data_IF_308035235258
#
_entry.id   IF_308035235258
#
_cell.length_a   1.000
_cell.length_b   1.000
_cell.length_c   1.000
_cell.angle_alpha   90.00
_cell.angle_beta   90.00
_cell.angle_gamma   90.00
#
_symmetry.space_group_name_H-M   'P 1'
#
loop_
_entity.id
_entity.type
_entity.pdbx_description
1 polymer ?
#
# COMPACT_ATOMS: atom_id res chain seq x y z
N UNK A 1 -21.27 -22.67 -38.33
CA UNK A 1 -21.28 -22.60 -36.88
C UNK A 1 -20.66 -23.58 -36.53
N UNK A 2 -19.34 -24.00 -36.41
CA UNK A 2 -19.14 -25.02 -35.37
C UNK A 2 -18.66 -24.81 -34.17
N UNK A 3 -19.94 -25.02 -33.22
CA UNK A 3 -19.86 -24.88 -31.94
C UNK A 3 -18.88 -25.41 -31.32
N UNK A 4 -17.91 -26.13 -31.65
CA UNK A 4 -16.47 -27.17 -31.42
C UNK A 4 -16.43 -27.48 -32.33
N UNK A 5 -14.45 -26.68 -32.26
CA UNK A 5 -13.39 -26.97 -33.36
C UNK A 5 -12.34 -27.69 -31.94
N UNK A 6 -11.32 -29.10 -32.50
CA UNK A 6 -10.26 -28.96 -32.17
C UNK A 6 -9.34 -29.45 -32.42
N UNK A 7 -8.18 -28.80 -32.63
CA UNK A 7 -6.87 -29.11 -33.26
C UNK A 7 -6.19 -29.52 -32.39
N UNK A 8 -6.10 -31.07 -32.92
CA UNK A 8 -5.19 -32.42 -32.59
C UNK A 8 -3.63 -32.02 -32.80
N UNK A 9 -3.30 -31.12 -33.86
CA UNK A 9 -1.85 -30.68 -34.11
C UNK A 9 -1.62 -29.94 -33.03
N UNK A 10 -2.05 -28.70 -33.52
CA UNK A 10 -1.77 -27.03 -32.74
C UNK A 10 -2.24 -27.33 -30.69
N UNK A 11 -3.28 -28.39 -30.51
CA UNK A 11 -3.85 -28.62 -29.18
C UNK A 11 -4.23 -27.40 -28.60
N UNK A 12 -5.15 -26.93 -29.36
CA UNK A 12 -6.25 -25.78 -29.22
C UNK A 12 -7.69 -26.70 -28.89
N UNK A 13 -8.18 -25.90 -27.70
CA UNK A 13 -9.93 -26.52 -27.57
C UNK A 13 -10.45 -25.26 -27.63
N UNK A 14 -11.77 -25.22 -28.49
CA UNK A 14 -12.05 -24.40 -29.48
C UNK A 14 -13.84 -24.46 -29.09
N UNK A 15 -14.33 -24.02 -28.01
CA UNK A 15 -16.08 -23.99 -28.06
C UNK A 15 -16.52 -22.14 -27.66
N UNK A 16 -17.88 -22.25 -29.03
CA UNK A 16 -18.52 -21.58 -28.68
C UNK A 16 -18.37 -20.47 -30.37
N UNK A 17 -19.25 -19.59 -30.89
CA UNK A 17 -18.95 -19.09 -31.76
C UNK A 17 -18.16 -18.08 -32.11
N UNK A 18 -17.20 -17.59 -33.13
CA UNK A 18 -16.14 -17.19 -33.76
C UNK A 18 -15.06 -17.66 -32.19
N UNK A 19 -14.77 -18.65 -31.63
CA UNK A 19 -13.68 -18.77 -30.47
C UNK A 19 -12.67 -19.34 -31.29
N UNK A 20 -11.75 -18.61 -31.42
CA UNK A 20 -9.97 -18.97 -31.81
C UNK A 20 -10.14 -18.83 -33.55
N UNK A 21 -10.85 -18.11 -34.43
CA UNK A 21 -11.78 -18.07 -35.63
C UNK A 21 -10.03 -17.91 -36.07
N UNK A 22 -9.11 -16.87 -35.93
CA UNK A 22 -8.03 -16.33 -36.38
C UNK A 22 -6.63 -17.21 -36.24
N UNK A 23 -7.00 -18.52 -35.42
CA UNK A 23 -5.95 -19.29 -35.46
C UNK A 23 -5.30 -20.01 -36.92
N UNK A 24 -4.24 -19.67 -37.46
CA UNK A 24 -4.01 -20.31 -38.09
C UNK A 24 -3.36 -21.46 -38.08
N UNK A 25 -2.86 -23.00 -38.72
CA UNK A 25 -2.57 -24.23 -38.39
C UNK A 25 -1.07 -24.28 -38.73
N UNK A 26 -0.45 -23.75 -37.77
CA UNK A 26 0.68 -24.01 -37.08
C UNK A 26 1.58 -23.11 -36.35
N UNK A 27 0.86 -21.75 -35.97
CA UNK A 27 0.84 -21.00 -35.33
C UNK A 27 -0.06 -20.81 -33.87
N UNK A 28 0.54 -20.55 -32.61
CA UNK A 28 -1.11 -20.37 -31.76
C UNK A 28 -1.34 -21.60 -30.93
N UNK A 29 -0.34 -22.17 -30.57
CA UNK A 29 -0.60 -23.45 -30.17
C UNK A 29 -1.00 -23.81 -28.92
N UNK A 30 -1.46 -24.45 -27.84
CA UNK A 30 -1.84 -24.74 -26.96
C UNK A 30 -3.26 -24.09 -25.83
N UNK A 31 -3.68 -23.24 -26.75
CA UNK A 31 -5.17 -22.22 -26.17
C UNK A 31 -5.97 -23.21 -25.82
N UNK A 32 -6.68 -22.26 -24.80
CA UNK A 32 -8.57 -23.47 -24.51
C UNK A 32 -9.26 -22.09 -24.94
N UNK A 33 -10.46 -21.91 -25.26
CA UNK A 33 -11.02 -20.79 -25.71
C UNK A 33 -12.80 -21.34 -25.64
N UNK A 34 -13.13 -20.54 -24.89
CA UNK A 34 -14.29 -21.34 -24.40
C UNK A 34 -15.18 -19.87 -23.94
N UNK A 35 -16.75 -19.61 -25.40
CA UNK A 35 -16.94 -18.32 -24.84
C UNK A 35 -17.40 -17.94 -26.56
N UNK A 36 -18.23 -17.18 -26.72
CA UNK A 36 -19.05 -16.17 -27.89
C UNK A 36 -17.83 -15.20 -28.04
N UNK A 37 -17.13 -15.19 -29.35
CA UNK A 37 -16.22 -14.64 -29.91
C UNK A 37 -14.33 -15.14 -28.58
N UNK A 38 -14.29 -15.70 -27.46
CA UNK A 38 -12.96 -15.85 -27.06
C UNK A 38 -11.88 -16.12 -27.49
N UNK A 39 -10.97 -15.21 -27.51
CA UNK A 39 -9.72 -15.56 -27.98
C UNK A 39 -10.11 -15.03 -30.00
N UNK A 40 -10.84 -14.79 -30.40
CA UNK A 40 -11.38 -14.25 -31.71
C UNK A 40 -9.88 -13.83 -32.67
N UNK A 41 -9.16 -13.44 -32.27
CA UNK A 41 -8.16 -12.28 -33.13
C UNK A 41 -6.51 -13.17 -32.75
N UNK A 42 -6.74 -14.38 -31.69
CA UNK A 42 -5.54 -14.48 -31.87
C UNK A 42 -5.19 -15.49 -32.89
N UNK A 43 -4.02 -14.82 -33.43
CA UNK A 43 -3.33 -15.69 -34.63
C UNK A 43 -1.44 -16.54 -34.24
N UNK A 44 -0.84 -16.22 -33.18
CA UNK A 44 0.49 -16.40 -33.01
C UNK A 44 0.73 -16.68 -31.43
N UNK A 45 -0.06 -16.10 -30.82
CA UNK A 45 0.07 -16.12 -29.48
C UNK A 45 -0.36 -17.64 -28.97
N UNK A 46 0.98 -18.20 -27.77
CA UNK A 46 0.78 -19.37 -27.30
C UNK A 46 0.39 -19.39 -25.86
N UNK A 47 -0.63 -20.91 -25.89
CA UNK A 47 -1.03 -21.34 -23.98
C UNK A 47 -2.02 -19.89 -23.06
N UNK A 48 -2.17 -19.42 -23.94
CA UNK A 48 -3.64 -18.35 -23.26
C UNK A 48 -5.06 -19.56 -23.24
N UNK A 49 -5.50 -19.45 -21.71
CA UNK A 49 -6.55 -19.21 -21.51
C UNK A 49 -8.27 -18.55 -21.56
N UNK A 50 -9.05 -18.67 -22.81
CA UNK A 50 -10.06 -17.74 -22.63
C UNK A 50 -11.26 -18.48 -21.87
N UNK A 51 -12.33 -17.67 -21.01
CA UNK A 51 -13.66 -18.22 -20.56
C UNK A 51 -14.36 -17.67 -20.52
N UNK A 52 -15.34 -17.16 -21.53
CA UNK A 52 -16.22 -15.80 -21.46
C UNK A 52 -16.64 -15.88 -22.86
N UNK A 53 -17.68 -15.04 -22.81
CA UNK A 53 -17.70 -14.03 -23.98
C UNK A 53 -16.70 -12.38 -24.17
N UNK A 54 -16.40 -12.41 -25.34
CA UNK A 54 -15.05 -11.38 -25.53
C UNK A 54 -14.30 -11.47 -24.26
N UNK A 55 -13.87 -12.53 -24.18
CA UNK A 55 -12.99 -13.08 -23.38
C UNK A 55 -11.27 -12.96 -24.14
N UNK A 56 -10.50 -12.11 -24.20
CA UNK A 56 -9.16 -12.19 -25.17
C UNK A 56 -9.76 -11.85 -26.41
N UNK A 57 -10.65 -11.35 -26.62
CA UNK A 57 -10.78 -11.02 -28.02
C UNK A 57 -9.78 -10.80 -29.03
N UNK A 58 -9.21 -9.19 -28.62
CA UNK A 58 -8.69 -8.61 -29.70
C UNK A 58 -6.94 -9.49 -29.54
N UNK A 59 -6.71 -10.12 -28.68
CA UNK A 59 -4.86 -10.89 -28.21
C UNK A 59 -4.92 -11.58 -29.80
N UNK A 60 -3.52 -10.38 -30.41
CA UNK A 60 -3.10 -11.24 -31.78
C UNK A 60 -1.84 -12.48 -31.58
N UNK A 61 -1.01 -11.71 -30.64
CA UNK A 61 0.32 -12.27 -30.17
C UNK A 61 0.40 -12.61 -29.17
N UNK A 62 -0.33 -12.01 -27.99
CA UNK A 62 -0.18 -12.31 -26.45
C UNK A 62 -0.11 -14.00 -25.78
N UNK A 63 0.83 -14.11 -25.46
CA UNK A 63 0.92 -15.78 -24.82
C UNK A 63 1.05 -16.06 -23.24
N UNK A 64 0.89 -17.12 -22.51
CA UNK A 64 0.53 -17.25 -21.23
C UNK A 64 -0.39 -16.43 -20.39
N UNK A 65 -1.91 -15.75 -21.15
CA UNK A 65 -2.53 -15.25 -20.38
C UNK A 65 -3.62 -16.13 -20.06
N UNK A 66 -4.62 -16.10 -18.65
CA UNK A 66 -5.32 -16.44 -18.22
C UNK A 66 -6.88 -15.82 -17.76
N UNK A 67 -7.98 -15.33 -19.12
CA UNK A 67 -9.02 -14.90 -18.95
C UNK A 67 -10.13 -15.67 -18.71
N UNK A 68 -10.48 -15.22 -17.58
CA UNK A 68 -11.48 -15.70 -16.95
C UNK A 68 -13.35 -14.68 -16.65
N UNK A 69 -13.85 -14.81 -17.53
CA UNK A 69 -15.28 -13.48 -17.47
C UNK A 69 -15.18 -13.25 -18.50
N UNK A 70 -16.57 -12.19 -19.09
CA UNK A 70 -16.98 -11.35 -19.78
C UNK A 70 -16.14 -10.29 -19.69
N UNK A 71 -15.97 -10.12 -21.11
CA UNK A 71 -14.53 -8.83 -21.05
C UNK A 71 -13.24 -8.85 -20.40
N UNK A 72 -12.88 -9.93 -19.59
CA UNK A 72 -11.41 -10.13 -19.13
C UNK A 72 -10.49 -10.18 -20.34
N UNK A 73 -9.76 -9.20 -20.16
CA UNK A 73 -8.51 -9.49 -20.73
C UNK A 73 -8.99 -8.50 -21.83
N UNK A 74 -10.02 -8.00 -22.57
CA UNK A 74 -10.49 -7.80 -23.71
C UNK A 74 -9.40 -6.88 -24.69
N UNK A 75 -8.79 -6.46 -24.46
CA UNK A 75 -8.19 -5.18 -25.55
C UNK A 75 -6.47 -5.85 -25.23
N UNK A 76 -6.11 -7.16 -25.04
CA UNK A 76 -5.03 -6.91 -24.19
C UNK A 76 -3.78 -8.01 -25.57
N UNK A 77 -2.81 -7.64 -25.94
CA UNK A 77 -1.83 -8.35 -26.47
C UNK A 77 -0.15 -8.28 -25.73
N UNK A 78 -0.29 -8.02 -24.72
CA UNK A 78 0.63 -8.85 -23.91
C UNK A 78 0.74 -9.99 -23.16
N UNK A 79 1.88 -10.47 -22.86
CA UNK A 79 2.04 -12.11 -22.63
C UNK A 79 1.81 -11.78 -20.82
N UNK A 80 1.61 -13.07 -20.20
CA UNK A 80 1.74 -13.13 -18.73
C UNK A 80 0.52 -12.86 -17.96
N UNK A 81 -0.57 -11.92 -18.38
CA UNK A 81 -1.33 -12.02 -17.78
C UNK A 81 -2.48 -12.88 -17.23
N UNK A 82 -3.18 -12.44 -15.56
CA UNK A 82 -4.11 -13.49 -15.62
C UNK A 82 -5.28 -12.39 -14.92
N UNK A 83 -6.62 -12.73 -15.80
CA UNK A 83 -7.79 -11.87 -15.51
C UNK A 83 -8.83 -12.83 -15.30
N UNK A 84 -9.48 -12.93 -13.08
CA UNK A 84 -10.82 -13.44 -13.16
C UNK A 84 -11.78 -12.63 -12.83
N UNK A 85 -12.79 -12.38 -13.46
CA UNK A 85 -13.82 -11.40 -13.34
C UNK A 85 -14.58 -10.87 -14.22
N UNK A 86 -15.82 -10.23 -14.25
CA UNK A 86 -15.79 -8.86 -15.52
C UNK A 86 -15.27 -7.74 -15.61
N UNK A 87 -15.07 -7.65 -16.73
CA UNK A 87 -13.83 -6.27 -17.22
C UNK A 87 -12.85 -6.41 -16.26
N UNK A 88 -12.10 -7.60 -15.87
CA UNK A 88 -10.92 -7.82 -14.70
C UNK A 88 -9.72 -7.43 -15.61
N UNK A 89 -8.70 -6.46 -16.04
CA UNK A 89 -7.70 -5.73 -16.74
C UNK A 89 -8.07 -5.65 -18.38
N UNK A 90 -9.33 -5.14 -18.50
CA UNK A 90 -10.46 -5.04 -19.79
C UNK A 90 -9.33 -4.51 -20.73
N UNK A 91 -8.50 -3.17 -20.63
CA UNK A 91 -8.53 -2.12 -21.51
C UNK A 91 -6.40 -2.45 -21.01
N UNK A 92 -6.07 -3.82 -20.57
CA UNK A 92 -4.90 -3.95 -20.27
C UNK A 92 -3.54 -4.59 -21.69
N UNK A 93 -2.81 -3.70 -22.10
CA UNK A 93 -1.68 -3.61 -22.55
C UNK A 93 -0.43 -3.48 -22.04
N UNK A 94 -0.36 -3.50 -20.90
CA UNK A 94 0.99 -4.50 -20.02
C UNK A 94 1.21 -5.64 -19.63
N UNK A 95 2.47 -6.32 -19.14
CA UNK A 95 2.64 -7.51 -18.78
C UNK A 95 2.82 -7.80 -17.64
N UNK A 96 2.68 -9.29 -16.93
CA UNK A 96 2.38 -10.03 -16.10
C UNK A 96 1.35 -8.81 -14.63
N UNK A 97 0.33 -8.79 -15.06
CA UNK A 97 -0.48 -8.52 -14.53
C UNK A 97 -1.54 -9.91 -13.59
N UNK A 98 -1.91 -9.50 -12.43
CA UNK A 98 -2.68 -10.50 -12.21
C UNK A 98 -4.24 -9.58 -11.51
N UNK A 99 -5.17 -9.54 -12.04
CA UNK A 99 -6.37 -9.25 -11.62
C UNK A 99 -7.98 -10.36 -11.45
N UNK A 100 -8.61 -9.93 -10.25
CA UNK A 100 -9.35 -11.37 -9.50
C UNK A 100 -10.66 -10.00 -8.90
N UNK A 101 -11.75 -10.29 -9.47
CA UNK A 101 -12.67 -9.27 -8.91
C UNK A 101 -13.51 -8.77 -10.32
N UNK A 102 -14.73 -7.86 -10.46
CA UNK A 102 -15.42 -7.36 -10.98
C UNK A 102 -14.83 -6.02 -11.16
N UNK A 103 -13.75 -5.90 -12.56
CA UNK A 103 -13.36 -4.87 -12.79
C UNK A 103 -12.10 -4.17 -12.41
N UNK A 104 -11.36 -5.49 -11.18
CA UNK A 104 -9.90 -5.34 -11.11
C UNK A 104 -9.06 -5.33 -11.78
N UNK A 105 -8.11 -4.19 -11.94
CA UNK A 105 -7.45 -3.21 -12.70
C UNK A 105 -7.95 -3.14 -14.08
N UNK A 106 -9.49 -2.71 -14.09
CA UNK A 106 -9.99 -2.22 -15.50
C UNK A 106 -9.66 -1.31 -16.50
N UNK A 107 -9.15 -0.04 -15.60
CA UNK A 107 -8.56 0.54 -17.07
C UNK A 107 -6.92 0.54 -16.92
N UNK A 108 -6.26 0.15 -16.26
CA UNK A 108 -5.20 -0.55 -16.70
C UNK A 108 -4.52 -0.29 -18.02
N UNK A 109 -3.84 0.47 -18.54
CA UNK A 109 -3.33 0.15 -20.06
C UNK A 109 -1.80 -0.29 -19.86
N UNK A 110 -0.91 0.72 -19.60
CA UNK A 110 0.61 -0.09 -19.86
C UNK A 110 1.29 -0.63 -18.92
N UNK A 111 0.43 -0.58 -17.54
CA UNK A 111 0.86 -0.87 -16.22
C UNK A 111 1.72 -2.43 -16.02
N UNK A 112 2.60 -2.70 -15.81
CA UNK A 112 2.82 -4.12 -15.15
C UNK A 112 3.57 -4.44 -13.85
N UNK A 113 3.46 -5.91 -13.72
CA UNK A 113 3.73 -6.91 -12.40
C UNK A 113 2.77 -5.81 -11.42
N UNK A 114 1.23 -5.55 -11.72
CA UNK A 114 0.46 -5.26 -10.29
C UNK A 114 -0.05 -6.27 -9.87
N UNK A 115 -0.70 -6.14 -9.06
CA UNK A 115 -1.86 -7.49 -8.27
C UNK A 115 -3.22 -6.69 -7.74
N UNK A 116 -4.13 -6.81 -8.13
CA UNK A 116 -5.89 -5.98 -7.48
C UNK A 116 -6.45 -7.44 -7.88
N UNK A 117 -6.73 -7.82 -6.48
CA UNK A 117 -7.75 -8.66 -5.92
C UNK A 117 -9.12 -7.77 -4.98
N UNK A 118 -9.98 -8.14 -5.67
CA UNK A 118 -11.28 -7.17 -5.38
C UNK A 118 -12.06 -6.70 -6.52
N UNK A 119 -13.10 -6.56 -6.07
CA UNK A 119 -13.94 -5.62 -7.12
C UNK A 119 -13.75 -4.36 -6.99
N UNK A 120 -13.18 -3.41 -8.36
CA UNK A 120 -12.56 -2.19 -8.62
C UNK A 120 -11.15 -2.08 -7.75
N UNK A 121 -10.36 -3.17 -7.30
CA UNK A 121 -8.68 -2.60 -6.79
C UNK A 121 -8.26 -2.26 -8.00
N UNK A 122 -7.35 -1.75 -7.62
CA UNK A 122 -6.55 -1.10 -9.22
C UNK A 122 -7.39 -0.03 -10.46
N UNK A 123 -8.93 0.25 -10.02
CA UNK A 123 -9.76 0.60 -11.45
C UNK A 123 -9.09 1.42 -12.06
N UNK A 124 -8.68 2.42 -11.83
CA UNK A 124 -8.25 3.84 -12.42
C UNK A 124 -6.57 3.66 -12.38
N UNK A 125 -5.92 2.97 -12.52
CA UNK A 125 -4.57 2.52 -12.72
C UNK A 125 -4.23 2.68 -14.06
N UNK A 126 -3.93 3.45 -14.62
CA UNK A 126 -3.22 3.48 -16.39
C UNK A 126 -2.05 2.92 -16.51
N UNK A 127 -0.69 3.52 -16.02
CA UNK A 127 0.51 3.03 -16.18
C UNK A 127 1.08 2.72 -15.23
N UNK A 128 0.70 2.92 -13.60
CA UNK A 128 1.88 2.47 -12.22
C UNK A 128 2.06 1.27 -12.88
N UNK A 129 3.33 0.64 -12.16
CA UNK A 129 3.92 -0.51 -12.14
C UNK A 129 4.04 -1.16 -10.42
N UNK A 130 4.30 -2.17 -10.36
CA UNK A 130 4.48 -3.10 -9.14
C UNK A 130 3.84 -2.65 -7.89
N UNK A 131 2.17 -2.66 -8.12
CA UNK A 131 1.74 -1.86 -6.95
C UNK A 131 0.79 -3.34 -6.52
N UNK A 132 0.32 -3.88 -5.17
CA UNK A 132 -0.41 -4.63 -4.56
C UNK A 132 -1.97 -4.22 -4.08
N UNK A 133 -3.03 -4.52 -4.69
CA UNK A 133 -4.42 -3.94 -3.98
C UNK A 133 -5.11 -5.18 -3.67
N UNK A 134 -5.19 -5.30 -1.94
CA UNK A 134 -5.96 -6.40 -2.16
C UNK A 134 -7.19 -5.59 -1.24
N UNK A 135 -8.57 -5.92 -1.78
CA UNK A 135 -9.75 -5.23 -1.04
C UNK A 135 -10.47 -4.56 -2.21
N UNK A 136 -11.82 -4.59 -1.86
CA UNK A 136 -12.57 -3.82 -2.75
C UNK A 136 -12.48 -2.45 -2.65
N UNK A 137 -11.96 -1.71 -4.17
CA UNK A 137 -11.60 -0.80 -4.34
C UNK A 137 -10.25 0.17 -3.61
N UNK A 138 -9.61 -1.33 -3.15
CA UNK A 138 -8.03 -0.64 -2.45
C UNK A 138 -7.21 -0.12 -3.96
N UNK A 139 -6.28 0.81 -3.54
CA UNK A 139 -6.03 1.67 -4.84
C UNK A 139 -6.94 2.43 -5.84
N UNK A 140 -8.21 2.33 -5.34
CA UNK A 140 -8.89 2.33 -6.70
C UNK A 140 -9.07 3.89 -7.76
N UNK A 141 -7.94 4.87 -6.93
CA UNK A 141 -8.03 6.09 -7.84
C UNK A 141 -6.60 6.71 -7.87
N UNK A 142 -5.38 5.31 -7.97
CA UNK A 142 -4.18 5.67 -8.24
C UNK A 142 -3.94 5.59 -9.93
N UNK A 143 -3.77 7.33 -10.85
CA UNK A 143 -3.57 6.45 -11.99
C UNK A 143 -2.23 6.27 -12.98
N UNK A 144 -1.49 6.98 -12.04
CA UNK A 144 0.40 6.50 -12.45
C UNK A 144 1.02 5.95 -11.56
N UNK A 145 0.81 6.05 -10.10
CA UNK A 145 1.32 5.46 -8.96
C UNK A 145 1.97 4.16 -8.82
N UNK A 146 3.37 3.88 -8.67
CA UNK A 146 4.01 2.84 -8.87
C UNK A 146 4.64 2.31 -7.37
N UNK A 147 4.83 0.99 -6.83
CA UNK A 147 5.39 0.44 -5.82
C UNK A 147 4.64 0.57 -4.52
N UNK A 148 3.28 0.94 -4.90
CA UNK A 148 2.09 0.73 -3.34
C UNK A 148 2.09 -0.51 -3.22
N UNK A 149 1.75 -1.19 -1.41
CA UNK A 149 0.99 -2.05 -1.07
C UNK A 149 -0.11 -1.61 -0.49
N UNK A 150 -1.12 -1.88 -0.78
CA UNK A 150 -2.56 -1.45 -0.37
C UNK A 150 -3.89 -3.06 0.23
N UNK A 151 -4.01 -3.45 1.45
CA UNK A 151 -4.32 -4.14 1.73
C UNK A 151 -5.55 -3.99 2.62
N UNK A 152 -6.57 -3.94 2.47
CA UNK A 152 -7.96 -3.87 2.68
C UNK A 152 -8.91 -2.92 2.07
N UNK A 153 -10.61 -3.01 2.42
CA UNK A 153 -11.25 -2.16 1.56
C UNK A 153 -10.75 -0.45 1.57
N UNK A 154 -10.66 -0.07 0.28
CA UNK A 154 -10.52 1.00 -0.01
C UNK A 154 -9.47 2.10 0.86
N UNK A 155 -8.43 1.11 1.21
CA UNK A 155 -6.85 0.94 1.59
C UNK A 155 -6.30 2.10 0.16
N UNK A 156 -5.76 2.80 0.76
CA UNK A 156 -4.44 3.97 -0.29
C UNK A 156 -5.56 4.62 -1.26
N UNK A 157 -7.14 4.75 -1.25
CA UNK A 157 -7.67 5.01 -2.34
C UNK A 157 -7.48 6.35 -3.08
N UNK A 158 -7.29 7.50 -2.10
CA UNK A 158 -6.95 8.58 -3.02
C UNK A 158 -5.40 8.70 -3.49
N UNK A 159 -4.47 7.74 -3.03
CA UNK A 159 -3.06 7.83 -2.87
C UNK A 159 -2.98 8.19 -4.44
N UNK A 160 -1.41 9.00 -4.07
CA UNK A 160 -0.95 9.71 -5.89
C UNK A 160 0.77 9.51 -5.69
N UNK A 161 1.33 9.30 -4.55
CA UNK A 161 2.90 8.49 -3.89
C UNK A 161 3.49 7.66 -4.44
N UNK A 162 4.03 7.28 -4.22
CA UNK A 162 4.60 5.84 -4.69
C UNK A 162 5.78 5.37 -3.33
N UNK A 163 5.96 3.56 -3.46
CA UNK A 163 6.57 3.27 -1.90
C UNK A 163 5.77 2.92 -0.80
N UNK A 164 4.55 3.07 -0.76
CA UNK A 164 3.70 3.16 0.46
C UNK A 164 3.19 1.86 0.88
N UNK A 165 2.86 1.52 2.11
CA UNK A 165 2.65 0.04 2.51
C UNK A 165 1.38 1.04 3.57
N UNK A 166 -0.35 0.53 3.10
CA UNK A 166 -1.64 1.00 3.94
C UNK A 166 -2.27 -0.77 3.77
N UNK A 167 -2.34 -0.94 5.30
CA UNK A 167 -3.16 -2.10 5.91
C UNK A 167 -4.19 -1.91 6.80
N UNK A 168 -5.51 -2.17 6.21
CA UNK A 168 -6.62 -2.29 6.78
C UNK A 168 -7.92 -1.36 6.28
N UNK A 169 -8.92 -1.25 6.70
CA UNK A 169 -9.97 -0.71 6.45
C UNK A 169 -9.62 1.15 6.15
N UNK A 170 -9.66 1.38 5.18
CA UNK A 170 -9.57 2.60 4.42
C UNK A 170 -8.29 3.56 4.90
N UNK A 171 -7.45 2.05 5.38
CA UNK A 171 -5.85 2.71 5.78
C UNK A 171 -5.34 4.28 4.68
N UNK A 172 -4.61 5.27 5.45
CA UNK A 172 -3.98 6.05 3.81
C UNK A 172 -5.28 6.28 3.05
N UNK A 173 -6.38 6.35 3.30
CA UNK A 173 -7.24 6.69 2.32
C UNK A 173 -7.48 8.51 2.00
N UNK A 174 -7.05 9.00 3.01
CA UNK A 174 -6.84 10.54 2.99
C UNK A 174 -5.53 11.10 2.49
N UNK A 175 -4.20 10.13 2.00
CA UNK A 175 -3.04 10.52 2.02
C UNK A 175 -2.61 11.02 0.71
N UNK A 176 -2.92 11.74 0.07
CA UNK A 176 -3.51 12.33 -1.18
C UNK A 176 -1.43 12.88 -1.31
N UNK A 177 -0.49 12.84 -2.64
CA UNK A 177 0.62 12.45 -2.46
C UNK A 177 1.70 12.43 -1.85
N UNK A 178 1.40 11.41 -0.54
CA UNK A 178 2.54 10.88 -0.11
C UNK A 178 3.37 9.53 -0.68
N UNK A 179 4.90 9.94 -0.72
CA UNK A 179 5.43 8.99 -0.95
C UNK A 179 5.65 8.22 0.04
N UNK A 180 7.01 6.91 0.40
CA UNK A 180 7.88 5.94 1.25
C UNK A 180 6.90 6.42 2.22
N UNK A 181 5.52 5.72 2.38
CA UNK A 181 4.64 6.08 4.33
C UNK A 181 4.59 4.68 4.35
N UNK A 182 3.97 4.40 5.38
CA UNK A 182 3.63 3.12 6.37
C UNK A 182 2.19 3.76 6.74
N UNK A 183 1.24 3.05 6.42
CA UNK A 183 0.36 2.93 7.17
C UNK A 183 -0.85 2.18 8.03
N UNK A 184 -0.81 2.01 8.96
CA UNK A 184 -1.63 0.75 9.27
C UNK A 184 -2.69 0.86 9.98
N UNK A 185 -4.05 1.12 9.74
CA UNK A 185 -5.48 1.65 10.51
C UNK A 185 -6.55 0.76 9.51
N UNK A 186 -7.83 0.87 10.69
CA UNK A 186 -8.81 0.40 10.05
C UNK A 186 -9.71 0.91 10.45
N UNK A 187 -9.58 2.40 9.87
CA UNK A 187 -10.77 3.58 9.61
C UNK A 187 -10.05 4.54 8.18
N UNK A 188 -11.07 5.41 8.03
CA UNK A 188 -9.98 6.60 7.38
C UNK A 188 -9.55 7.96 8.53
N UNK A 189 -9.36 7.76 9.32
CA UNK A 189 -9.11 9.00 10.22
C UNK A 189 -7.68 9.14 9.90
N UNK A 190 -6.78 10.32 10.39
CA UNK A 190 -5.97 11.04 9.97
C UNK A 190 -4.68 10.60 11.08
N UNK A 191 -5.15 9.65 12.17
CA UNK A 191 -4.28 8.98 13.32
C UNK A 191 -3.80 7.72 13.21
N UNK A 192 -3.38 7.37 12.14
CA UNK A 192 -3.18 5.50 12.64
C UNK A 192 -2.82 5.17 13.70
N UNK A 193 -3.12 3.75 13.83
CA UNK A 193 -2.67 2.82 14.65
C UNK A 193 -1.36 2.80 14.75
N UNK A 194 -0.61 2.49 13.47
CA UNK A 194 1.27 2.83 13.44
C UNK A 194 1.25 3.51 12.22
N UNK A 195 1.83 4.29 12.15
CA UNK A 195 2.67 5.31 10.80
C UNK A 195 3.68 5.09 10.54
N UNK A 196 4.73 5.44 9.73
CA UNK A 196 5.98 5.83 9.18
C UNK A 196 6.16 6.48 7.94
N UNK A 197 7.49 6.50 8.15
CA UNK A 197 8.40 7.19 7.02
C UNK A 197 9.77 6.42 6.63
N UNK A 198 9.21 5.46 5.60
CA UNK A 198 10.89 5.07 5.31
C UNK A 198 12.00 6.03 4.56
N UNK A 199 11.61 7.00 4.13
CA UNK A 199 12.55 7.99 3.80
C UNK A 199 13.70 8.71 5.05
N UNK A 200 12.80 8.76 5.62
CA UNK A 200 13.88 9.07 7.33
C UNK A 200 13.77 7.47 8.50
N UNK A 201 13.51 6.52 8.17
CA UNK A 201 14.00 5.35 8.93
C UNK A 201 12.74 5.04 9.70
N UNK A 202 12.02 5.71 10.05
CA UNK A 202 11.04 6.18 11.18
C UNK A 202 9.79 5.08 10.97
N UNK A 203 9.37 4.25 12.58
CA UNK A 203 8.19 3.91 12.48
C UNK A 203 7.72 4.67 14.22
N UNK A 204 6.40 5.08 14.21
CA UNK A 204 5.44 5.81 15.26
C UNK A 204 4.34 4.85 15.56
N UNK A 205 4.27 4.82 17.37
CA UNK A 205 3.13 3.87 17.79
C UNK A 205 2.76 5.24 18.20
N UNK A 206 1.59 5.94 18.16
CA UNK A 206 1.09 7.45 18.31
C UNK A 206 0.37 6.62 19.53
N UNK A 207 -0.10 6.01 20.16
CA UNK A 207 -0.25 5.50 21.54
C UNK A 207 0.71 5.11 22.51
N UNK A 208 1.68 4.92 21.84
CA UNK A 208 2.89 4.50 23.20
C UNK A 208 3.86 5.96 22.71
N UNK A 209 3.88 7.21 23.71
CA UNK A 209 4.92 7.92 23.80
C UNK A 209 6.54 7.43 24.13
N UNK A 210 7.24 8.04 23.50
CA UNK A 210 8.67 8.04 24.10
C UNK A 210 9.32 9.51 23.58
N UNK A 211 10.06 9.93 24.40
CA UNK A 211 10.89 11.02 24.09
C UNK A 211 12.44 10.94 25.16
N UNK A 212 13.25 11.74 23.88
CA UNK A 212 14.62 11.98 24.54
C UNK A 212 14.97 13.49 24.90
N UNK A 213 15.16 14.32 25.95
CA UNK A 213 15.14 15.53 25.60
C UNK A 213 16.48 16.44 26.68
N UNK A 214 17.60 16.98 26.38
CA UNK A 214 18.46 17.75 26.76
C UNK A 214 18.54 19.65 27.13
N UNK A 215 19.12 20.19 27.77
CA UNK A 215 19.74 21.08 27.73
C UNK A 215 20.30 21.40 26.19
N UNK A 216 19.82 22.56 26.43
CA UNK A 216 20.65 23.61 24.58
C UNK A 216 22.10 24.09 25.42
N UNK A 217 22.03 24.76 26.53
CA UNK A 217 23.03 24.56 27.26
C UNK A 217 23.47 24.77 28.48
N UNK A 218 24.94 24.52 28.95
CA UNK A 218 24.72 24.42 30.37
C UNK A 218 24.60 25.78 31.14
N UNK A 219 23.58 25.51 32.07
CA UNK A 219 23.06 26.73 33.14
C UNK A 219 23.81 26.74 34.24
N UNK A 220 24.27 28.05 34.51
CA UNK A 220 25.43 28.54 35.34
C UNK A 220 24.56 29.38 36.30
N UNK A 221 24.85 29.55 37.11
CA UNK A 221 24.69 30.72 38.55
C UNK A 221 22.69 29.63 39.36
N UNK A 222 22.65 28.24 39.21
CA UNK A 222 22.02 27.68 39.61
C UNK A 222 21.33 27.72 40.95
N UNK A 223 22.02 28.60 42.23
CA UNK A 223 21.99 28.78 43.26
C UNK A 223 22.11 29.51 44.18
N UNK A 224 21.17 30.29 44.53
CA UNK A 224 21.53 31.09 46.14
C UNK A 224 20.62 31.87 46.84
N UNK A 225 19.51 31.70 46.34
CA UNK A 225 18.48 32.93 47.00
C UNK A 225 16.82 31.81 47.61
N UNK A 226 17.15 30.59 47.96
CA UNK A 226 15.91 29.59 47.93
C UNK A 226 15.05 29.50 47.11
N UNK A 227 15.09 30.11 45.95
CA UNK A 227 14.24 30.21 44.95
C UNK A 227 13.74 28.82 44.52
N UNK A 228 12.92 27.90 44.18
CA UNK A 228 12.64 26.92 42.73
C UNK A 228 13.52 27.25 41.24
N UNK A 229 14.27 26.61 40.83
CA UNK A 229 14.77 26.54 39.83
C UNK A 229 14.25 25.69 38.87
N UNK A 230 14.17 26.03 37.49
CA UNK A 230 13.33 25.05 36.57
C UNK A 230 14.24 25.05 35.66
N UNK A 231 14.78 23.73 35.63
CA UNK A 231 15.79 23.14 34.66
C UNK A 231 14.80 22.92 32.56
N UNK A 232 15.21 23.88 31.69
CA UNK A 232 14.77 23.50 30.52
C UNK A 232 15.17 22.53 29.86
N UNK A 233 14.77 21.69 29.70
CA UNK A 233 15.17 20.64 28.36
C UNK A 233 13.94 20.88 27.65
N UNK A 234 14.87 21.68 26.55
CA UNK A 234 14.86 22.83 25.38
C UNK A 234 15.44 22.17 24.32
N UNK A 235 16.31 21.35 24.01
CA UNK A 235 16.33 20.60 22.93
C UNK A 235 16.24 19.23 22.48
N UNK A 236 14.84 18.81 21.88
CA UNK A 236 14.50 17.62 21.77
C UNK A 236 15.76 16.59 20.51
N UNK A 237 15.93 15.39 21.23
CA UNK A 237 16.76 14.62 20.50
C UNK A 237 15.98 14.04 19.62
N UNK A 238 14.98 13.43 20.49
CA UNK A 238 13.58 12.53 19.63
C UNK A 238 12.13 12.35 20.51
N UNK A 239 11.27 12.85 19.52
CA UNK A 239 9.80 12.41 20.35
C UNK A 239 8.87 11.61 19.31
N UNK A 240 8.51 10.57 19.65
CA UNK A 240 7.56 9.86 19.44
C UNK A 240 6.01 10.36 19.69
N UNK A 241 5.31 10.91 18.62
CA UNK A 241 4.11 11.38 18.21
C UNK A 241 4.31 13.14 18.50
N UNK A 242 5.23 13.90 19.23
CA UNK A 242 5.44 15.03 19.30
C UNK A 242 4.45 15.84 20.90
N UNK A 243 4.60 14.38 21.79
CA UNK A 243 3.77 14.39 22.86
C UNK A 243 4.86 15.47 23.82
N UNK A 244 6.11 16.24 23.93
CA UNK A 244 6.95 16.80 24.46
C UNK A 244 6.99 18.30 23.58
N UNK A 245 6.55 18.89 24.48
CA UNK A 245 6.83 20.60 24.12
C UNK A 245 7.77 21.14 25.29
N UNK A 246 8.75 21.63 25.24
CA UNK A 246 9.29 22.27 26.52
C UNK A 246 8.59 23.17 27.33
N UNK A 247 8.22 23.05 28.89
CA UNK A 247 8.94 21.79 29.12
C UNK A 247 8.23 20.60 29.98
N UNK A 248 6.75 20.79 29.09
CA UNK A 248 5.71 19.90 29.48
C UNK A 248 5.70 18.50 28.14
N UNK A 249 5.33 17.70 29.56
CA UNK A 249 5.22 16.43 28.45
C UNK A 249 3.51 16.17 28.57
N UNK A 250 2.47 15.84 27.74
CA UNK A 250 1.10 15.68 27.43
C UNK A 250 0.89 14.49 27.25
N UNK A 251 0.39 13.81 28.26
CA UNK A 251 0.61 12.03 27.76
C UNK A 251 -1.08 11.62 26.81
N UNK A 252 -0.33 11.07 25.65
CA UNK A 252 -1.53 11.09 24.57
C UNK A 252 -3.07 10.42 24.95
N UNK A 253 -2.04 9.06 26.13
CA UNK A 253 -3.60 8.05 26.43
C UNK A 253 -3.38 8.50 27.76
N UNK A 254 -4.48 7.49 28.45
CA UNK A 254 -4.57 7.31 29.86
C UNK A 254 -3.66 6.20 30.21
N UNK A 255 -2.73 6.36 31.65
CA UNK A 255 -1.50 5.09 31.12
C UNK A 255 -0.63 5.28 32.53
N UNK A 256 0.54 4.24 32.31
CA UNK A 256 1.37 4.42 33.72
C UNK A 256 2.58 5.07 32.52
N UNK A 257 3.54 5.97 32.37
CA UNK A 257 4.28 6.30 32.13
C UNK A 257 5.62 6.43 33.03
N UNK A 258 7.32 5.93 32.86
CA UNK A 258 8.38 6.31 32.69
C UNK A 258 8.86 7.50 32.77
N UNK A 259 9.29 8.56 33.43
CA UNK A 259 9.88 9.18 33.08
C UNK A 259 11.79 9.00 34.22
N UNK A 260 12.37 9.25 33.21
CA UNK A 260 13.32 9.33 34.23
C UNK A 260 14.40 10.94 33.39
N UNK A 261 15.00 11.59 34.70
CA UNK A 261 15.61 12.71 34.50
C UNK A 261 17.34 12.62 35.15
N UNK A 262 18.03 12.64 34.18
CA UNK A 262 19.60 12.57 34.81
C UNK A 262 19.90 14.05 34.51
N UNK A 263 20.81 14.43 35.68
CA UNK A 263 20.66 16.20 35.79
C UNK A 263 22.20 15.86 36.33
N UNK A 264 23.44 16.49 35.83
CA UNK A 264 24.69 16.43 36.12
C UNK A 264 24.72 17.90 36.50
N UNK A 265 25.15 18.02 38.08
CA UNK A 265 25.41 19.48 38.85
C UNK A 265 26.89 19.26 39.17
N UNK A 266 27.74 20.37 38.80
CA UNK A 266 29.15 20.64 39.09
C UNK A 266 28.80 21.25 40.74
N UNK A 267 29.83 21.30 41.67
CA UNK A 267 29.35 22.28 42.78
C UNK A 267 30.80 23.51 43.15
N UNK A 268 30.68 24.27 43.58
CA UNK A 268 31.65 25.66 43.75
C UNK A 268 32.96 24.43 43.82
N UNK A 269 33.46 23.54 44.48
CA UNK A 269 34.72 22.80 44.15
C UNK A 269 35.03 22.60 42.85
N UNK A 270 34.21 22.28 41.93
CA UNK A 270 34.33 22.19 40.69
C UNK A 270 34.10 20.50 40.34
N UNK A 271 33.67 19.66 41.07
CA UNK A 271 33.23 18.54 41.11
C UNK A 271 31.87 18.47 40.87
N UNK A 272 31.61 17.04 39.70
CA UNK A 272 30.74 16.77 39.12
C UNK A 272 30.06 15.47 40.11
N UNK A 273 28.69 15.89 40.50
CA UNK A 273 27.60 14.95 41.45
C UNK A 273 26.44 14.60 39.97
N UNK A 274 25.79 13.19 39.86
CA UNK A 274 25.01 13.00 38.66
C UNK A 274 23.50 12.44 39.84
N UNK A 275 22.77 13.27 39.60
CA UNK A 275 21.83 13.28 40.08
C UNK A 275 20.65 12.45 39.29
N UNK A 276 19.75 11.39 39.86
CA UNK A 276 19.10 10.58 38.88
C UNK A 276 17.62 10.64 39.65
N UNK A 277 16.76 11.01 38.72
CA UNK A 277 15.14 11.08 39.05
C UNK A 277 14.62 10.38 38.16
N UNK A 278 13.81 9.25 38.94
CA UNK A 278 13.33 8.10 38.43
C UNK A 278 11.54 7.81 38.81
N UNK A 279 11.01 8.61 38.06
CA UNK A 279 9.61 8.44 38.62
C UNK A 279 8.68 7.73 37.66
N UNK A 280 7.46 7.17 38.22
CA UNK A 280 6.68 6.61 37.53
C UNK A 280 5.31 7.31 37.91
N UNK A 281 4.86 7.83 37.10
CA UNK A 281 2.83 8.56 37.35
C UNK A 281 2.12 7.11 37.57
N UNK A 282 1.16 7.08 38.84
CA UNK A 282 0.49 6.26 39.20
C UNK A 282 -0.85 6.98 38.30
N UNK A 283 -1.48 6.35 37.28
CA UNK A 283 -2.08 6.98 36.35
C UNK A 283 -2.38 8.27 35.40
N UNK A 284 -1.77 8.45 34.90
CA UNK A 284 -2.02 10.18 34.31
C UNK A 284 -3.65 9.97 33.49
N UNK A 285 -4.32 10.83 34.02
CA UNK A 285 -6.21 10.74 33.21
C UNK A 285 -5.84 12.51 33.01
N UNK A 286 -6.38 12.38 31.62
CA UNK A 286 -6.49 13.10 31.07
C UNK A 286 -6.75 14.82 31.63
N UNK A 287 -5.58 15.11 32.09
CA UNK A 287 -5.64 16.60 32.81
C UNK A 287 -4.14 16.68 33.23
N UNK A 288 -3.64 18.25 32.56
CA UNK A 288 -2.15 18.51 32.66
C UNK A 288 -2.07 18.77 34.28
N UNK A 289 -1.41 17.53 34.69
CA UNK A 289 -0.25 18.39 35.55
C UNK A 289 1.49 18.27 35.55
N UNK A 290 1.76 19.54 36.24
CA UNK A 290 3.00 20.34 35.53
C UNK A 290 3.66 19.78 36.93
#
# INVERSE_FOLDING_TARGET
TDIFWHDIVNKNYCFGNAAGESIVATEGLGNVLIGDAAGTDITTGDYNVAVGTDALITCTTGSYNVAIGHNALKLNNADSNTALGYNALADCIGTSNLAMGSQAAGNTTTGAYNVAIGAAALLLNTSGDYNVAIGNDALGDVATTDKNTAIGASAGGLCTGAGNVFIGYAAGGQAVAVSDKLYIHNTNAVSPLIYGDFSVGNVNFPLTPAFLVFLSAIQSNVTGDNHPYNIPFDTEVFDQGGDYASPNFTAPVDGRYLLVAVVRVKDMSGTFQNLKFVTSNREYTGATQG
#
